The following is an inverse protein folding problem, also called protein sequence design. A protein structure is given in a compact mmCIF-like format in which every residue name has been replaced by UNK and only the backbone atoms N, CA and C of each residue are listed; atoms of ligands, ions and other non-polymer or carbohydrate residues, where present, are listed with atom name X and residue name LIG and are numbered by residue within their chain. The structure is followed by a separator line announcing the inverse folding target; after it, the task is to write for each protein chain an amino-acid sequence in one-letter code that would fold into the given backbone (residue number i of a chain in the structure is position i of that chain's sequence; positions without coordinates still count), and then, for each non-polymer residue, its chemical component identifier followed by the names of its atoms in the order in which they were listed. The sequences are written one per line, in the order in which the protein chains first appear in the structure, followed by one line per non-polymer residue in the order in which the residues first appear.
data_IF_738858810297
#
_entry.id   IF_738858810297
#
_cell.length_a   1.000
_cell.length_b   1.000
_cell.length_c   1.000
_cell.angle_alpha   90.00
_cell.angle_beta   90.00
_cell.angle_gamma   90.00
#
_symmetry.space_group_name_H-M   'P 1'
#
loop_
_entity.id
_entity.type
_entity.pdbx_description
1 polymer ?
#
# COMPACT_ATOMS: atom_id res chain seq x y z
N UNK A 1 -21.46 -0.19 -53.72
CA UNK A 1 -19.85 -0.16 -54.03
C UNK A 1 -19.91 1.06 -54.06
N UNK A 2 -19.17 1.83 -53.26
CA UNK A 2 -18.17 1.35 -52.22
C UNK A 2 -18.32 2.13 -51.28
N UNK A 3 -17.87 1.60 -50.00
CA UNK A 3 -17.40 2.41 -48.88
C UNK A 3 -16.42 2.79 -48.30
N UNK A 4 -15.55 4.11 -48.55
CA UNK A 4 -14.82 4.69 -47.97
C UNK A 4 -15.40 5.79 -46.36
N UNK A 5 -15.74 5.34 -45.17
CA UNK A 5 -15.32 5.72 -43.78
C UNK A 5 -14.41 5.73 -43.34
N UNK A 6 -13.45 7.21 -43.65
CA UNK A 6 -12.49 7.36 -43.64
C UNK A 6 -12.39 6.67 -41.76
N UNK A 7 -12.11 6.38 -41.11
CA UNK A 7 -11.79 6.28 -39.57
C UNK A 7 -10.49 6.92 -39.31
N UNK A 8 -11.08 8.55 -38.70
CA UNK A 8 -10.26 9.09 -37.80
C UNK A 8 -10.18 8.66 -36.71
N UNK A 9 -9.57 7.69 -36.77
CA UNK A 9 -8.76 6.91 -35.07
C UNK A 9 -7.45 7.74 -34.82
N UNK A 10 -7.99 9.10 -34.57
CA UNK A 10 -7.08 9.88 -33.44
C UNK A 10 -7.32 8.84 -32.57
N UNK A 11 -6.32 8.20 -32.24
CA UNK A 11 -5.81 7.34 -31.06
C UNK A 11 -5.31 8.63 -30.11
N UNK A 12 -5.90 9.08 -29.09
CA UNK A 12 -5.63 10.32 -28.77
C UNK A 12 -4.94 8.99 -27.19
N UNK A 13 -3.72 8.59 -27.26
CA UNK A 13 -3.12 8.27 -25.86
C UNK A 13 -3.05 9.51 -25.31
N UNK A 14 -3.75 9.33 -24.59
CA UNK A 14 -3.83 10.38 -22.89
C UNK A 14 -2.63 9.68 -22.34
N UNK A 15 -2.20 10.70 -22.29
CA UNK A 15 -0.75 10.50 -21.05
C UNK A 15 -1.65 10.91 -20.38
N UNK A 16 -1.87 10.20 -19.24
CA UNK A 16 -2.14 10.09 -18.00
C UNK A 16 -0.73 10.89 -17.09
N UNK A 17 -1.45 11.59 -16.59
CA UNK A 17 0.26 11.86 -15.00
C UNK A 17 0.27 10.94 -14.68
N UNK A 18 1.50 10.81 -14.35
CA UNK A 18 2.20 9.78 -13.23
C UNK A 18 1.41 9.74 -11.78
N UNK A 19 0.80 10.70 -11.31
CA UNK A 19 -0.26 10.79 -10.43
C UNK A 19 -1.61 10.05 -10.60
N UNK A 20 -1.73 10.02 -12.10
CA UNK A 20 -3.30 9.62 -12.35
C UNK A 20 -3.50 8.05 -12.84
N UNK A 21 -2.03 7.93 -13.14
CA UNK A 21 -1.64 6.36 -13.31
C UNK A 21 -1.62 5.68 -11.64
N UNK A 22 -0.48 6.33 -10.98
CA UNK A 22 -1.27 5.40 -9.55
C UNK A 22 -2.33 5.64 -8.71
N UNK A 23 -3.18 5.89 -9.30
CA UNK A 23 -4.34 6.18 -8.81
C UNK A 23 -5.26 5.01 -9.29
N UNK A 24 -4.97 5.00 -10.18
CA UNK A 24 -5.65 3.90 -11.37
C UNK A 24 -5.41 2.52 -10.52
N UNK A 25 -3.74 2.35 -10.50
CA UNK A 25 -2.75 1.42 -10.14
C UNK A 25 -3.59 0.67 -8.44
N UNK A 26 -3.60 2.10 -7.56
CA UNK A 26 -4.26 1.52 -6.38
C UNK A 26 -5.59 0.96 -5.97
N UNK A 27 -6.29 1.63 -7.00
CA UNK A 27 -7.61 1.25 -7.18
C UNK A 27 -8.37 0.09 -7.68
N UNK A 28 -7.14 -0.71 -9.02
CA UNK A 28 -7.32 -2.21 -9.12
C UNK A 28 -6.44 -3.08 -8.17
N UNK A 29 -5.27 -2.48 -7.50
CA UNK A 29 -5.03 -3.31 -6.38
C UNK A 29 -6.29 -3.62 -5.36
N UNK A 30 -7.04 -2.93 -4.80
CA UNK A 30 -7.87 -2.66 -4.11
C UNK A 30 -9.11 -4.13 -4.48
N UNK A 31 -9.81 -3.62 -5.84
CA UNK A 31 -10.27 -4.55 -6.42
C UNK A 31 -10.03 -6.03 -6.83
N UNK A 32 -8.32 -6.16 -7.00
CA UNK A 32 -7.96 -7.63 -7.11
C UNK A 32 -7.93 -8.14 -5.45
N UNK A 33 -7.69 -7.52 -4.39
CA UNK A 33 -7.68 -7.83 -3.26
C UNK A 33 -8.81 -8.46 -2.99
N UNK A 34 -9.81 -7.88 -3.03
CA UNK A 34 -11.66 -7.73 -2.89
C UNK A 34 -11.60 -9.11 -3.80
N UNK A 35 -11.39 -9.36 -4.73
CA UNK A 35 -12.08 -10.79 -5.40
C UNK A 35 -11.29 -11.60 -4.97
N UNK A 36 -9.88 -11.28 -4.48
CA UNK A 36 -9.16 -13.00 -4.32
C UNK A 36 -10.12 -12.92 -2.58
N UNK A 37 -10.46 -12.09 -1.90
CA UNK A 37 -10.59 -12.64 -0.26
C UNK A 37 -12.35 -13.20 -0.76
N UNK A 38 -12.89 -12.90 -1.34
CA UNK A 38 -14.54 -13.42 -2.09
C UNK A 38 -14.18 -14.38 -2.69
N UNK A 39 -13.16 -15.13 -3.81
CA UNK A 39 -13.30 -15.85 -4.84
C UNK A 39 -11.99 -17.49 -4.25
N UNK A 40 -11.41 -17.13 -3.19
CA UNK A 40 -9.73 -17.25 -3.62
C UNK A 40 -9.20 -17.79 -4.54
N UNK A 41 -9.59 -17.12 -5.62
CA UNK A 41 -8.87 -17.35 -7.57
C UNK A 41 -7.55 -16.68 -7.35
N UNK A 42 -6.80 -17.91 -7.58
CA UNK A 42 -5.56 -17.53 -7.80
C UNK A 42 -4.98 -16.32 -8.80
N UNK A 43 -5.80 -16.42 -10.06
CA UNK A 43 -5.80 -15.33 -11.22
C UNK A 43 -5.60 -13.90 -10.71
N UNK A 44 -6.94 -13.71 -9.11
CA UNK A 44 -6.94 -12.84 -8.35
C UNK A 44 -5.57 -12.46 -8.30
N UNK A 45 -5.04 -13.30 -6.93
CA UNK A 45 -4.09 -13.19 -6.33
C UNK A 45 -2.86 -12.63 -7.57
N UNK A 46 -2.81 -13.45 -8.59
CA UNK A 46 -1.61 -13.13 -9.11
C UNK A 46 -1.74 -11.48 -9.72
N UNK A 47 -3.19 -11.12 -10.09
CA UNK A 47 -2.98 -9.93 -10.20
C UNK A 47 -2.92 -8.82 -9.18
N UNK A 48 -3.25 -8.99 -7.76
CA UNK A 48 -2.67 -8.28 -7.06
C UNK A 48 -1.50 -8.14 -6.79
N UNK A 49 -0.70 -9.10 -6.58
CA UNK A 49 0.71 -9.02 -6.74
C UNK A 49 1.56 -8.56 -7.76
N UNK A 50 1.14 -8.70 -9.15
CA UNK A 50 1.10 -7.73 -9.95
C UNK A 50 1.23 -6.27 -9.84
N UNK A 51 0.18 -6.31 -9.73
CA UNK A 51 -0.29 -4.56 -9.31
C UNK A 51 0.51 -3.70 -8.39
N UNK A 52 0.85 -5.33 -7.13
CA UNK A 52 0.98 -4.37 -5.89
C UNK A 52 2.71 -4.46 -6.04
N UNK A 53 3.04 -4.78 -6.97
CA UNK A 53 4.93 -4.66 -7.24
C UNK A 53 5.07 -3.31 -8.61
N UNK A 54 3.90 -2.92 -8.97
CA UNK A 54 4.11 -1.92 -9.78
C UNK A 54 3.73 -0.58 -8.79
N UNK A 55 3.06 -0.70 -8.16
CA UNK A 55 2.75 0.39 -7.17
C UNK A 55 4.04 0.43 -5.99
N UNK A 56 4.95 -0.35 -5.38
CA UNK A 56 6.30 -1.20 -4.99
C UNK A 56 7.12 0.26 -5.49
N UNK A 57 7.19 -0.03 -7.24
CA UNK A 57 8.68 0.37 -7.97
C UNK A 57 7.71 2.27 -7.74
N UNK A 58 7.06 2.67 -7.49
CA UNK A 58 6.19 4.08 -7.56
C UNK A 58 7.01 4.59 -6.13
N UNK A 59 7.05 3.89 -5.01
CA UNK A 59 6.92 4.28 -3.76
C UNK A 59 8.36 4.20 -3.48
N UNK A 60 9.34 3.68 -4.07
CA UNK A 60 10.96 3.41 -3.97
C UNK A 60 11.78 4.39 -4.29
N UNK A 61 13.13 4.36 -3.67
CA UNK A 61 13.47 4.04 -2.67
C UNK A 61 12.88 4.17 -1.58
N UNK A 62 13.10 3.24 -0.27
CA UNK A 62 12.68 3.13 0.76
C UNK A 62 13.30 3.19 1.95
N UNK A 63 13.24 3.74 3.12
CA UNK A 63 14.50 4.23 4.09
C UNK A 63 14.83 2.63 4.53
N UNK A 64 16.21 2.18 4.59
CA UNK A 64 16.41 0.91 5.47
C UNK A 64 16.32 1.01 7.26
N UNK A 65 15.87 0.19 8.05
CA UNK A 65 15.59 -0.09 9.15
C UNK A 65 15.51 -1.64 9.82
N UNK A 66 17.25 -1.57 10.22
CA UNK A 66 17.51 -2.68 10.74
C UNK A 66 16.94 -3.28 11.52
N UNK A 67 16.66 -5.17 10.94
CA UNK A 67 16.04 -5.80 12.07
C UNK A 67 14.32 -5.49 11.75
N UNK A 68 13.61 -4.91 11.00
CA UNK A 68 12.56 -4.03 11.30
C UNK A 68 11.41 -5.15 10.35
N UNK A 69 12.12 -6.09 9.20
CA UNK A 69 11.39 -6.74 8.81
C UNK A 69 10.97 -8.24 9.83
N UNK A 70 12.04 -8.86 10.94
CA UNK A 70 11.73 -10.07 11.32
C UNK A 70 11.53 -9.20 12.56
N UNK A 71 11.31 -8.51 13.11
CA UNK A 71 10.47 -7.65 14.29
C UNK A 71 8.90 -7.94 13.90
N UNK A 72 8.74 -7.56 12.66
CA UNK A 72 7.57 -7.36 12.10
C UNK A 72 6.88 -8.63 11.87
N UNK A 73 7.34 -9.73 11.21
CA UNK A 73 7.51 -11.06 10.84
C UNK A 73 6.92 -11.92 11.96
N UNK A 74 8.12 -11.55 13.15
CA UNK A 74 7.85 -12.95 14.56
C UNK A 74 6.43 -12.08 15.16
N UNK A 75 5.84 -11.13 14.95
CA UNK A 75 4.66 -10.63 15.30
C UNK A 75 3.61 -10.44 14.27
N UNK A 76 3.30 -10.72 13.42
CA UNK A 76 2.19 -10.83 12.46
C UNK A 76 1.43 -12.31 12.66
N UNK A 77 0.43 -12.49 13.11
CA UNK A 77 -0.55 -13.65 13.30
C UNK A 77 -1.35 -13.69 12.04
N UNK A 78 -1.19 -12.94 11.39
CA UNK A 78 -2.64 -13.26 10.28
C UNK A 78 -2.36 -12.07 9.46
N UNK A 79 -2.78 -12.89 7.71
CA UNK A 79 -2.32 -12.44 6.99
C UNK A 79 -3.68 -11.30 6.59
N UNK A 80 -3.29 -10.85 5.44
CA UNK A 80 -4.53 -9.53 5.05
C UNK A 80 -5.76 -10.82 4.31
N UNK A 81 -5.46 -11.85 3.93
CA UNK A 81 -6.28 -13.05 3.39
C UNK A 81 -7.59 -13.22 4.67
N UNK A 82 -6.67 -13.41 5.58
CA UNK A 82 -7.08 -13.88 6.82
C UNK A 82 -8.53 -13.13 7.95
N UNK A 83 -8.23 -11.66 7.47
CA UNK A 83 -8.68 -10.69 8.57
C UNK A 83 -9.83 -9.25 7.57
N UNK A 84 -11.11 -9.26 8.48
CA UNK A 84 -11.49 -8.40 7.71
C UNK A 84 -11.49 -6.87 8.05
N UNK A 85 -11.16 -6.48 7.12
CA UNK A 85 -10.83 -4.86 7.09
C UNK A 85 -11.75 -4.22 5.76
N UNK A 86 -11.71 -3.02 6.09
CA UNK A 86 -12.17 -1.97 5.22
C UNK A 86 -11.45 -1.65 3.62
N UNK A 87 -11.79 -1.71 2.49
CA UNK A 87 -11.39 -1.67 0.99
C UNK A 87 -11.34 -0.27 1.16
N UNK A 88 -11.87 0.93 1.54
CA UNK A 88 -11.48 2.16 1.91
C UNK A 88 -10.19 2.33 2.57
N UNK A 89 -10.29 1.80 3.74
CA UNK A 89 -9.16 2.07 4.66
C UNK A 89 -8.18 1.58 3.40
N UNK A 90 -7.96 0.44 3.32
CA UNK A 90 -6.66 -0.13 2.41
C UNK A 90 -6.35 1.25 1.16
N UNK A 91 -7.60 1.47 0.20
CA UNK A 91 -7.32 2.64 -0.69
C UNK A 91 -6.64 3.45 -0.24
N UNK A 92 -6.89 4.07 1.42
CA UNK A 92 -6.82 4.97 1.84
C UNK A 92 -4.83 5.36 2.33
N UNK A 93 -4.64 4.15 2.80
CA UNK A 93 -3.52 3.50 3.07
C UNK A 93 -2.89 3.67 2.23
N UNK A 94 -2.51 2.84 1.31
CA UNK A 94 -2.04 2.68 0.00
C UNK A 94 -1.52 4.07 -1.07
N UNK A 95 -2.80 4.80 -0.83
CA UNK A 95 -2.90 6.50 -1.35
C UNK A 95 -2.24 7.41 -0.33
N UNK A 96 -2.18 7.21 0.82
CA UNK A 96 -1.45 8.14 2.34
C UNK A 96 -0.08 7.63 1.66
N UNK A 97 0.69 6.66 1.77
CA UNK A 97 1.87 6.47 1.40
C UNK A 97 2.83 6.75 0.46
N UNK A 98 1.79 6.76 -0.70
CA UNK A 98 2.42 7.45 -2.00
C UNK A 98 2.68 9.05 -1.59
N UNK A 99 1.30 9.60 -1.57
CA UNK A 99 1.68 11.05 -1.45
C UNK A 99 2.41 11.58 -0.18
N UNK A 100 2.89 10.91 0.97
CA UNK A 100 3.78 10.92 2.01
C UNK A 100 5.15 10.83 1.10
N UNK A 101 5.27 10.03 0.15
CA UNK A 101 6.42 9.65 -0.39
C UNK A 101 6.56 10.42 -1.32
N UNK A 102 5.62 10.88 -2.45
CA UNK A 102 5.79 11.82 -3.90
C UNK A 102 6.21 13.24 -3.09
N UNK A 103 5.26 13.67 -1.79
CA UNK A 103 5.59 14.88 -1.73
C UNK A 103 6.34 15.39 -0.16
N UNK A 104 7.03 15.94 -0.57
CA UNK A 104 8.22 16.36 0.75
C UNK A 104 7.45 17.71 1.55
N UNK A 105 6.06 18.29 0.81
CA UNK A 105 5.42 19.38 1.78
C UNK A 105 4.40 18.80 2.62
N UNK A 106 4.17 19.07 3.95
CA UNK A 106 3.03 19.02 4.56
C UNK A 106 2.54 17.48 5.01
N UNK A 107 3.71 17.20 5.21
CA UNK A 107 3.99 15.36 5.75
C UNK A 107 3.12 15.00 7.21
N UNK A 108 2.85 15.92 8.10
CA UNK A 108 2.73 16.24 9.40
C UNK A 108 1.35 15.41 9.81
N UNK A 109 0.18 15.88 8.70
CA UNK A 109 -0.91 15.61 9.10
C UNK A 109 -1.03 14.41 8.41
N UNK A 110 -0.57 14.07 7.53
CA UNK A 110 -0.63 12.95 6.52
C UNK A 110 -0.20 12.00 7.36
N UNK A 111 0.93 11.91 8.30
CA UNK A 111 1.72 11.02 9.13
C UNK A 111 1.02 10.44 10.20
N UNK A 112 0.02 11.80 10.21
CA UNK A 112 -1.38 11.08 11.95
C UNK A 112 -1.98 10.09 11.15
N UNK A 113 -3.06 10.49 9.93
CA UNK A 113 -3.42 9.01 9.30
C UNK A 113 -2.68 8.12 8.69
N UNK A 114 -1.38 8.36 8.57
CA UNK A 114 -0.84 7.10 8.15
C UNK A 114 -0.67 5.82 9.67
N UNK A 115 -0.42 6.91 10.52
CA UNK A 115 -0.28 6.10 12.05
C UNK A 115 -1.90 5.58 12.25
N UNK A 116 -2.61 6.26 12.09
CA UNK A 116 -3.98 5.67 12.56
C UNK A 116 -4.54 4.55 11.58
N UNK A 117 -4.38 4.17 9.94
CA UNK A 117 -4.95 3.38 9.29
C UNK A 117 -3.60 2.43 9.14
N UNK A 118 -2.13 2.23 9.81
CA UNK A 118 -1.38 0.97 10.07
C UNK A 118 -1.58 1.09 11.29
N UNK A 119 -1.94 1.58 12.33
CA UNK A 119 -2.45 0.94 13.29
C UNK A 119 -3.39 0.20 13.11
N UNK A 120 -4.67 0.44 12.56
CA UNK A 120 -5.83 -0.39 12.31
C UNK A 120 -5.32 -2.01 11.45
N UNK A 121 -4.78 -1.50 10.67
CA UNK A 121 -4.73 -2.86 9.88
C UNK A 121 -3.50 -3.93 10.33
N UNK A 122 -2.64 -2.98 11.66
CA UNK A 122 -1.62 -4.28 12.37
C UNK A 122 -2.78 -4.79 13.24
N UNK A 123 -3.64 -3.73 13.94
CA UNK A 123 -4.21 -4.83 15.48
C UNK A 123 -5.28 -5.88 14.72
N UNK A 124 -5.70 -5.49 13.36
CA UNK A 124 -6.71 -6.45 12.38
C UNK A 124 -5.67 -7.95 12.25
N UNK A 125 -4.28 -7.36 11.89
CA UNK A 125 -3.38 -8.78 11.50
C UNK A 125 -2.42 -9.45 12.91
N UNK A 126 -3.42 -8.96 13.71
CA UNK A 126 -2.64 -9.33 15.39
C UNK A 126 -1.69 -9.07 16.22
N UNK A 127 -0.84 -7.90 15.41
CA UNK A 127 0.60 -7.42 15.99
C UNK A 127 0.30 -6.27 17.23
N UNK A 128 0.56 -6.94 18.20
CA UNK A 128 0.60 -6.23 19.75
C UNK A 128 1.34 -4.84 19.58
N UNK A 129 0.70 -3.91 18.46
CA UNK A 129 1.88 -2.86 18.90
C UNK A 129 1.90 -1.93 19.94
N UNK A 130 0.91 -1.87 21.32
CA UNK A 130 1.11 -1.43 22.29
C UNK A 130 2.26 -2.42 23.21
N UNK A 131 2.65 -3.47 23.45
CA UNK A 131 3.49 -4.22 24.03
C UNK A 131 4.79 -4.14 23.61
N UNK A 132 4.97 -3.79 22.29
CA UNK A 132 6.00 -3.23 21.20
C UNK A 132 6.48 -2.17 21.75
N UNK A 133 5.85 -1.42 22.32
CA UNK A 133 6.22 0.12 22.78
C UNK A 133 5.51 1.28 21.57
N UNK A 134 5.14 0.72 20.97
CA UNK A 134 3.99 1.91 19.76
C UNK A 134 5.24 1.49 18.33
N UNK A 135 4.97 2.44 17.66
CA UNK A 135 5.94 2.79 16.33
C UNK A 135 7.33 3.04 16.57
N UNK A 136 7.39 3.74 17.92
CA UNK A 136 8.85 3.70 18.20
C UNK A 136 9.66 2.21 18.67
N UNK A 137 8.94 1.33 19.17
CA UNK A 137 9.73 -0.05 19.05
C UNK A 137 9.84 -0.88 17.85
N UNK A 138 9.09 -0.70 17.56
CA UNK A 138 8.69 -1.39 15.70
C UNK A 138 9.95 -0.92 15.23
N UNK A 139 10.30 0.99 15.06
CA UNK A 139 11.53 1.27 14.02
C UNK A 139 12.63 1.60 14.60
N UNK A 140 12.76 1.50 16.35
CA UNK A 140 13.69 1.36 16.57
C UNK A 140 14.27 3.35 17.04
N UNK A 141 13.41 3.69 16.63
CA UNK A 141 13.10 5.56 16.77
C UNK A 141 12.21 6.32 17.31
N UNK A 142 12.52 6.90 18.25
CA UNK A 142 11.60 7.45 19.53
C UNK A 142 11.07 9.03 18.86
N UNK A 143 11.82 9.98 17.65
CA UNK A 143 10.63 10.94 17.15
C UNK A 143 10.15 10.21 15.34
N UNK A 144 9.75 9.03 15.06
CA UNK A 144 9.63 8.47 13.54
C UNK A 144 8.07 9.61 13.30
N UNK A 145 7.95 10.68 13.99
CA UNK A 145 6.45 11.73 13.45
C UNK A 145 8.13 12.80 12.67
N UNK A 146 8.75 13.12 13.28
CA UNK A 146 10.06 13.95 12.22
C UNK A 146 10.77 13.32 11.16
N UNK A 147 10.01 11.67 10.72
CA UNK A 147 11.22 11.03 9.64
C UNK A 147 10.15 10.67 9.19
N UNK A 148 9.21 10.84 8.10
CA UNK A 148 7.87 10.06 7.33
C UNK A 148 8.35 8.94 6.63
N UNK A 149 9.50 8.39 6.19
CA UNK A 149 10.25 7.58 5.31
C UNK A 149 9.99 6.45 6.12
N UNK A 150 10.66 6.77 7.33
CA UNK A 150 10.84 5.44 8.18
C UNK A 150 9.18 4.66 8.78
N UNK A 151 7.97 5.87 8.88
CA UNK A 151 6.76 5.49 8.74
C UNK A 151 6.19 4.95 7.32
N UNK A 152 6.85 5.13 6.34
CA UNK A 152 6.29 4.61 4.83
C UNK A 152 6.59 3.41 5.01
N UNK A 153 8.31 3.68 4.99
CA UNK A 153 9.00 2.19 5.44
C UNK A 153 8.12 0.61 5.71
N UNK A 154 7.73 1.16 7.29
CA UNK A 154 7.51 0.76 8.39
C UNK A 154 5.73 0.04 7.44
N UNK A 155 5.45 0.74 7.20
CA UNK A 155 3.97 0.65 6.25
C UNK A 155 3.80 -0.31 5.67
N UNK A 156 4.72 -0.18 4.16
CA UNK A 156 4.91 -0.64 2.82
C UNK A 156 5.28 -2.32 3.80
N UNK A 157 6.83 -2.47 4.36
CA UNK A 157 7.02 -3.96 5.15
C UNK A 157 6.23 -4.74 5.89
N UNK A 158 4.89 -4.07 6.27
CA UNK A 158 3.40 -4.59 6.70
C UNK A 158 3.01 -5.17 5.71
N UNK A 159 2.61 -4.05 4.80
CA UNK A 159 1.83 -4.72 3.57
C UNK A 159 2.59 -6.00 2.88
N UNK A 160 3.65 -5.84 2.72
CA UNK A 160 4.44 -7.06 1.73
C UNK A 160 4.22 -8.35 2.74
N UNK A 161 4.60 -8.56 3.89
CA UNK A 161 4.36 -9.40 4.91
C UNK A 161 2.94 -10.27 5.32
N UNK A 162 2.17 -9.09 5.21
CA UNK A 162 0.67 -9.01 5.67
C UNK A 162 -0.31 -9.93 3.89
N UNK A 163 0.36 -9.78 3.07
CA UNK A 163 0.27 -9.62 1.67
C UNK A 163 0.39 -11.30 0.89
N UNK A 164 1.57 -11.44 1.84
CA UNK A 164 2.38 -13.28 1.79
C UNK A 164 1.37 -14.19 1.87
N UNK A 165 0.80 -15.32 0.90
CA UNK A 165 -0.20 -16.12 1.57
C UNK A 165 0.88 -17.30 2.23
#
# INVERSE_FOLDING_TARGET
METMLGLNTSQEIIFQGPEERIRDVINDIVVMASLYKQTGGEHALAGFIKLFNEYLEAIAPLEYVPGLAERLGEKLELTLWDVDFDYKALERLLTIIYEIRAYSENTRDRLGELAMLLSYFMAKAGVPLRELGGFNGLIGCRDWRERPGLMVTLAVLFLILASNP
#
